data_IF_266742964911
#
_entry.id   IF_266742964911
#
_cell.length_a   1.000
_cell.length_b   1.000
_cell.length_c   1.000
_cell.angle_alpha   90.00
_cell.angle_beta   90.00
_cell.angle_gamma   90.00
#
_symmetry.space_group_name_H-M   'P 1'
#
loop_
_entity.id
_entity.type
_entity.pdbx_description
1 polymer ?
#
# COMPACT_ATOMS: atom_id res chain seq x y z
N UNK A 1 -11.77 -0.40 -75.17
CA UNK A 1 -12.25 -0.83 -73.55
C UNK A 1 -10.95 -0.02 -72.85
N UNK A 2 -11.22 0.97 -72.34
CA UNK A 2 -10.37 1.89 -71.48
C UNK A 2 -10.39 1.56 -69.91
N UNK A 3 -8.85 0.61 -69.59
CA UNK A 3 -9.27 0.34 -68.21
C UNK A 3 -8.76 1.52 -67.48
N UNK A 4 -9.85 1.65 -66.54
CA UNK A 4 -9.31 2.65 -65.54
C UNK A 4 -8.54 2.19 -64.39
N UNK A 5 -7.42 2.54 -64.22
CA UNK A 5 -6.60 2.56 -62.92
C UNK A 5 -7.58 3.15 -61.42
N UNK A 6 -8.30 2.25 -61.03
CA UNK A 6 -8.65 2.75 -59.49
C UNK A 6 -7.19 3.60 -58.60
N UNK A 7 -6.84 4.70 -58.76
CA UNK A 7 -6.32 4.91 -57.38
C UNK A 7 -6.95 5.29 -56.61
N UNK A 8 -6.49 4.29 -55.55
CA UNK A 8 -7.03 4.41 -53.83
C UNK A 8 -6.52 5.40 -53.43
N UNK A 9 -7.62 6.45 -53.19
CA UNK A 9 -6.54 7.49 -52.39
C UNK A 9 -6.38 7.15 -50.85
N UNK A 10 -5.34 6.64 -51.16
CA UNK A 10 -4.72 6.29 -49.21
C UNK A 10 -5.33 7.68 -48.44
N UNK A 11 -6.22 7.61 -47.59
CA UNK A 11 -6.26 8.75 -46.75
C UNK A 11 -4.76 8.80 -46.04
N UNK A 12 -4.13 9.66 -45.95
CA UNK A 12 -2.64 9.75 -45.70
C UNK A 12 -2.91 10.00 -44.03
N UNK A 13 -2.22 8.76 -43.51
CA UNK A 13 -2.50 8.89 -41.72
C UNK A 13 -2.21 10.04 -41.47
N UNK A 14 -2.86 10.53 -40.23
CA UNK A 14 -2.53 11.77 -39.36
C UNK A 14 -1.45 11.47 -38.34
N UNK A 15 -0.78 10.42 -37.83
CA UNK A 15 -0.01 10.09 -37.22
C UNK A 15 1.35 10.34 -38.14
N UNK A 16 1.18 9.46 -39.24
CA UNK A 16 2.58 9.76 -40.26
C UNK A 16 3.27 11.05 -40.39
N UNK A 17 1.75 12.06 -40.51
CA UNK A 17 2.00 13.67 -40.77
C UNK A 17 2.37 14.34 -39.55
N UNK A 18 2.42 13.93 -38.45
CA UNK A 18 3.13 14.87 -37.03
C UNK A 18 4.58 14.80 -37.36
N UNK A 19 5.11 16.23 -37.01
CA UNK A 19 6.44 16.06 -36.34
C UNK A 19 7.16 15.06 -35.70
N UNK A 20 8.34 14.79 -35.53
CA UNK A 20 8.81 13.59 -34.79
C UNK A 20 8.50 14.18 -33.57
N UNK A 21 8.92 15.81 -33.39
CA UNK A 21 8.76 15.64 -31.65
C UNK A 21 7.53 15.69 -31.10
N UNK A 22 6.47 16.07 -31.76
CA UNK A 22 4.86 15.08 -31.13
C UNK A 22 4.82 14.44 -31.02
N UNK A 23 5.72 13.12 -32.22
CA UNK A 23 5.56 11.74 -31.51
C UNK A 23 6.13 11.20 -30.59
N UNK A 24 7.34 12.04 -30.20
CA UNK A 24 8.27 11.78 -29.30
C UNK A 24 7.47 11.65 -27.94
N UNK A 25 6.78 13.05 -27.65
CA UNK A 25 6.04 12.88 -26.74
C UNK A 25 4.79 12.25 -26.67
N UNK A 26 4.13 11.66 -27.86
CA UNK A 26 2.95 10.66 -27.84
C UNK A 26 3.76 9.48 -27.02
N UNK A 27 4.68 8.75 -27.71
CA UNK A 27 5.40 7.77 -27.60
C UNK A 27 5.83 7.78 -26.04
N UNK A 28 6.46 9.08 -25.63
CA UNK A 28 7.00 9.13 -24.28
C UNK A 28 6.09 9.00 -23.25
N UNK A 29 4.86 9.12 -23.22
CA UNK A 29 3.64 9.10 -22.60
C UNK A 29 2.55 7.41 -22.60
N UNK A 30 3.34 6.54 -23.54
CA UNK A 30 3.26 5.32 -23.22
C UNK A 30 4.37 4.35 -22.12
N UNK A 31 3.99 3.19 -21.47
CA UNK A 31 5.13 2.19 -21.27
C UNK A 31 6.31 2.38 -22.03
N UNK A 32 7.13 1.53 -21.26
CA UNK A 32 8.17 1.54 -22.72
C UNK A 32 8.04 0.23 -23.49
N UNK A 33 7.25 -0.84 -23.19
CA UNK A 33 6.81 -1.92 -23.91
C UNK A 33 5.96 -1.77 -25.09
N UNK A 34 4.73 -0.79 -24.22
CA UNK A 34 3.94 -0.05 -25.90
C UNK A 34 5.05 0.94 -26.75
N UNK A 35 6.28 1.49 -26.34
CA UNK A 35 6.33 2.39 -27.25
C UNK A 35 7.57 1.33 -28.14
N UNK A 36 8.02 0.54 -27.55
CA UNK A 36 8.96 -0.35 -28.32
C UNK A 36 7.64 -0.80 -29.52
N UNK A 37 6.80 -1.38 -29.29
CA UNK A 37 5.83 -2.22 -29.86
C UNK A 37 4.97 -1.19 -31.17
N UNK A 38 4.90 0.13 -30.93
CA UNK A 38 5.37 0.97 -32.05
C UNK A 38 6.14 1.01 -33.21
N UNK A 39 7.40 0.15 -32.71
CA UNK A 39 8.39 0.47 -33.61
C UNK A 39 7.88 -0.25 -34.69
N UNK A 40 7.38 -1.18 -35.04
CA UNK A 40 6.86 -1.83 -36.12
C UNK A 40 5.63 -1.37 -37.39
N UNK A 41 5.28 -0.08 -36.81
CA UNK A 41 4.80 0.54 -37.64
C UNK A 41 5.15 1.21 -39.18
N UNK A 42 6.03 1.47 -38.98
CA UNK A 42 7.50 1.86 -39.69
C UNK A 42 8.73 1.83 -39.44
N UNK A 43 9.76 2.05 -40.18
CA UNK A 43 11.24 2.12 -39.85
C UNK A 43 11.51 3.92 -39.22
N UNK A 44 10.79 4.76 -39.00
CA UNK A 44 10.65 6.09 -38.50
C UNK A 44 10.15 5.90 -37.53
N UNK A 45 8.62 4.85 -37.08
CA UNK A 45 8.85 4.96 -35.78
C UNK A 45 9.80 4.07 -34.80
N UNK A 46 10.25 3.09 -35.16
CA UNK A 46 11.71 2.06 -34.90
C UNK A 46 12.55 2.95 -34.55
N UNK A 47 13.12 4.18 -34.90
CA UNK A 47 13.60 5.17 -34.53
C UNK A 47 13.26 6.13 -33.26
N UNK A 48 11.80 6.59 -34.17
CA UNK A 48 11.52 7.22 -32.41
C UNK A 48 11.30 6.73 -31.48
N UNK A 49 11.16 5.38 -31.99
CA UNK A 49 11.38 4.80 -30.09
C UNK A 49 12.63 4.82 -29.15
N UNK A 50 13.71 4.68 -29.84
CA UNK A 50 14.62 4.86 -29.13
C UNK A 50 15.32 6.05 -28.91
N UNK A 51 14.17 7.15 -29.09
CA UNK A 51 14.08 8.67 -28.45
C UNK A 51 13.25 8.61 -27.38
N UNK A 52 12.85 7.36 -26.61
CA UNK A 52 11.41 7.64 -25.73
C UNK A 52 12.60 8.31 -24.27
N UNK A 53 12.07 9.12 -23.71
CA UNK A 53 12.82 9.59 -22.07
C UNK A 53 12.16 8.22 -21.06
N UNK A 54 10.96 7.45 -21.56
CA UNK A 54 10.87 6.33 -20.29
C UNK A 54 11.52 5.15 -20.48
N UNK A 55 12.34 4.74 -20.01
CA UNK A 55 12.75 3.57 -20.43
C UNK A 55 12.93 2.32 -18.71
N UNK A 56 11.94 1.38 -19.10
CA UNK A 56 11.91 0.60 -18.46
C UNK A 56 12.32 -0.85 -18.47
N UNK A 57 13.21 -2.07 -17.85
CA UNK A 57 13.89 -2.92 -18.17
C UNK A 57 12.82 -4.01 -17.15
N UNK A 58 11.63 -4.32 -17.44
CA UNK A 58 11.43 -5.37 -16.64
C UNK A 58 11.58 -7.34 -16.96
N UNK A 59 12.47 -8.04 -16.19
CA UNK A 59 12.43 -9.40 -16.08
C UNK A 59 11.09 -10.20 -16.69
N UNK A 60 10.17 -9.64 -15.95
CA UNK A 60 8.93 -10.36 -15.51
C UNK A 60 8.19 -10.30 -17.02
N UNK A 61 8.20 -9.81 -17.70
CA UNK A 61 7.65 -8.78 -19.00
C UNK A 61 8.65 -10.06 -20.24
N UNK A 62 9.79 -10.54 -20.21
CA UNK A 62 10.45 -11.08 -20.85
C UNK A 62 11.01 -12.28 -20.53
N UNK A 63 11.06 -12.74 -19.26
CA UNK A 63 11.73 -14.31 -19.37
C UNK A 63 10.47 -14.59 -18.15
N UNK A 64 9.42 -15.61 -19.00
CA UNK A 64 8.39 -16.63 -18.24
C UNK A 64 9.24 -17.40 -17.30
N UNK A 65 9.33 -17.41 -16.07
CA UNK A 65 9.91 -17.92 -15.00
C UNK A 65 9.36 -19.64 -14.79
N UNK A 66 8.45 -20.10 -15.08
CA UNK A 66 7.79 -21.58 -15.30
C UNK A 66 8.69 -22.25 -16.73
N UNK A 67 9.47 -21.91 -17.13
CA UNK A 67 10.30 -22.85 -18.32
C UNK A 67 11.57 -22.67 -17.89
N UNK A 68 11.67 -24.35 -18.27
CA UNK A 68 13.27 -24.36 -18.02
C UNK A 68 14.32 -23.93 -18.18
N UNK A 69 14.41 -23.48 -19.73
CA UNK A 69 15.26 -22.41 -20.11
C UNK A 69 15.83 -21.21 -19.38
N UNK A 70 15.50 -20.32 -18.23
CA UNK A 70 15.44 -19.71 -17.26
C UNK A 70 16.79 -18.94 -18.06
N UNK A 71 17.97 -19.29 -17.74
CA UNK A 71 19.22 -19.35 -17.51
C UNK A 71 19.48 -18.36 -19.10
N UNK A 72 19.25 -18.96 -20.25
CA UNK A 72 19.63 -18.65 -21.55
C UNK A 72 18.83 -17.30 -21.44
N UNK A 73 17.64 -17.23 -21.34
CA UNK A 73 16.62 -15.89 -21.69
C UNK A 73 17.19 -14.69 -20.77
N UNK A 74 17.60 -15.58 -19.39
CA UNK A 74 18.18 -13.98 -18.69
C UNK A 74 19.54 -13.63 -19.28
N UNK A 75 20.17 -14.38 -19.80
CA UNK A 75 21.77 -13.80 -20.92
C UNK A 75 20.70 -13.14 -21.82
N UNK A 76 19.76 -13.34 -22.54
CA UNK A 76 19.49 -12.37 -23.39
C UNK A 76 18.89 -11.45 -23.26
N UNK A 77 18.16 -11.41 -22.13
CA UNK A 77 17.65 -10.50 -21.32
C UNK A 77 18.93 -9.24 -21.32
N UNK A 78 19.86 -9.65 -20.37
CA UNK A 78 20.69 -8.69 -20.28
C UNK A 78 21.56 -8.43 -21.51
N UNK A 79 21.80 -9.39 -22.75
CA UNK A 79 22.61 -8.77 -23.59
C UNK A 79 21.76 -7.76 -24.51
N UNK A 80 20.25 -7.71 -24.54
CA UNK A 80 19.56 -6.53 -24.64
C UNK A 80 18.98 -5.28 -24.12
N UNK A 81 19.33 -5.35 -22.85
CA UNK A 81 19.62 -4.39 -22.16
C UNK A 81 21.18 -3.79 -22.46
N UNK A 82 22.05 -4.73 -22.77
CA UNK A 82 23.38 -3.78 -23.17
C UNK A 82 23.31 -3.18 -24.49
N UNK A 83 22.89 -4.06 -25.76
CA UNK A 83 22.55 -3.39 -26.77
C UNK A 83 21.84 -2.25 -27.15
N UNK A 84 20.35 -2.19 -26.20
CA UNK A 84 20.06 -1.24 -26.08
C UNK A 84 20.47 0.18 -25.60
N UNK A 85 21.44 0.23 -24.58
CA UNK A 85 21.71 1.22 -24.33
C UNK A 85 23.15 1.68 -25.00
N UNK A 86 23.87 0.53 -25.33
CA UNK A 86 25.42 1.39 -26.35
C UNK A 86 24.55 1.70 -27.42
N UNK A 87 23.44 1.48 -28.18
CA UNK A 87 22.60 2.07 -29.06
C UNK A 87 21.74 3.43 -29.28
N UNK A 88 22.22 3.90 -27.54
CA UNK A 88 21.26 5.04 -27.40
C UNK A 88 22.04 6.52 -27.39
N UNK A 89 21.05 6.97 -28.89
CA UNK A 89 21.81 8.29 -29.04
C UNK A 89 20.53 9.23 -28.17
N UNK A 90 19.69 9.00 -27.93
CA UNK A 90 18.80 10.35 -27.45
C UNK A 90 19.92 10.82 -26.35
N UNK A 91 19.25 12.48 -26.52
CA UNK A 91 19.75 13.31 -25.31
C UNK A 91 19.13 13.45 -23.58
N UNK A 92 18.24 13.21 -23.65
CA UNK A 92 17.29 13.22 -22.31
C UNK A 92 16.79 11.95 -21.86
N UNK A 93 17.02 11.36 -20.91
CA UNK A 93 16.30 10.30 -20.10
C UNK A 93 15.23 10.43 -18.71
N UNK A 94 14.23 10.97 -18.62
CA UNK A 94 13.25 10.98 -17.31
C UNK A 94 13.63 10.29 -16.23
N UNK A 95 13.10 8.75 -17.08
CA UNK A 95 12.93 7.75 -15.86
C UNK A 95 13.58 6.37 -16.61
N UNK A 96 14.55 5.68 -15.54
CA UNK A 96 15.70 4.61 -15.81
C UNK A 96 15.10 3.68 -14.70
N UNK A 97 14.35 2.56 -15.49
CA UNK A 97 13.92 1.06 -14.32
C UNK A 97 14.28 -0.20 -14.76
N UNK A 98 15.21 -0.26 -13.46
CA UNK A 98 15.80 -2.11 -13.70
C UNK A 98 15.00 -2.83 -12.60
N UNK A 99 14.28 -3.62 -12.54
CA UNK A 99 13.76 -5.09 -12.34
C UNK A 99 14.32 -5.86 -13.40
N UNK A 100 14.81 -6.69 -12.32
CA UNK A 100 15.80 -7.86 -12.73
C UNK A 100 16.24 -8.61 -11.20
N UNK A 101 15.53 -9.82 -10.99
CA UNK A 101 15.54 -10.57 -9.36
C UNK A 101 17.03 -11.00 -9.89
N UNK A 102 17.27 -11.04 -8.21
CA UNK A 102 18.62 -12.08 -7.84
C UNK A 102 19.42 -11.52 -8.75
N UNK A 103 20.49 -10.34 -9.01
CA UNK A 103 21.22 -10.33 -10.42
C UNK A 103 22.81 -11.11 -10.37
N UNK A 104 22.96 -11.99 -9.78
CA UNK A 104 23.80 -13.02 -9.98
C UNK A 104 24.17 -13.28 -11.28
N UNK A 105 25.23 -13.03 -11.46
CA UNK A 105 26.25 -13.65 -12.47
C UNK A 105 26.56 -12.97 -13.33
N UNK A 106 25.26 -11.28 -13.38
CA UNK A 106 25.45 -10.24 -14.24
C UNK A 106 25.78 -8.73 -13.57
N UNK A 107 26.41 -8.78 -12.55
CA UNK A 107 26.72 -7.35 -11.79
C UNK A 107 27.22 -6.73 -12.46
N UNK A 108 28.54 -7.02 -13.08
CA UNK A 108 28.83 -5.58 -14.23
C UNK A 108 28.13 -5.16 -15.07
N UNK A 109 27.12 -5.86 -15.95
CA UNK A 109 26.41 -5.46 -16.68
C UNK A 109 24.64 -4.35 -15.95
N UNK A 110 24.38 -5.33 -14.86
CA UNK A 110 23.77 -4.31 -13.81
C UNK A 110 24.27 -2.96 -13.62
N UNK A 111 25.56 -3.08 -12.91
CA UNK A 111 26.47 -1.58 -12.51
C UNK A 111 26.58 -0.65 -13.74
N UNK A 112 26.82 -1.34 -14.64
CA UNK A 112 26.94 -0.32 -16.46
C UNK A 112 25.73 0.18 -16.47
N UNK A 113 24.55 -0.25 -16.59
CA UNK A 113 23.19 0.16 -16.80
C UNK A 113 22.86 0.80 -15.66
N UNK A 114 23.08 1.19 -14.62
CA UNK A 114 22.91 1.92 -13.54
C UNK A 114 24.01 2.94 -13.63
N UNK A 115 25.31 3.29 -14.21
CA UNK A 115 25.89 4.03 -14.78
C UNK A 115 25.32 5.29 -15.69
N UNK A 116 25.00 4.36 -16.73
CA UNK A 116 24.60 5.02 -18.29
C UNK A 116 23.21 5.78 -17.45
N UNK A 117 21.79 5.02 -16.87
CA UNK A 117 21.40 6.49 -16.12
C UNK A 117 22.00 7.51 -15.18
N UNK A 118 22.95 7.11 -14.72
CA UNK A 118 23.56 8.52 -14.11
C UNK A 118 23.84 9.33 -15.19
N UNK A 119 24.69 8.90 -16.36
CA UNK A 119 25.22 9.51 -16.95
C UNK A 119 23.99 10.51 -18.15
N UNK A 120 23.04 9.96 -17.89
CA UNK A 120 22.32 10.80 -18.34
C UNK A 120 21.11 11.98 -17.72
N UNK A 121 21.34 11.94 -16.15
CA UNK A 121 21.11 12.63 -15.58
C UNK A 121 19.67 12.38 -15.34
N UNK A 122 19.13 11.35 -14.92
CA UNK A 122 17.76 10.75 -14.95
C UNK A 122 16.90 11.24 -13.60
N UNK A 123 15.70 11.57 -13.86
CA UNK A 123 14.97 12.19 -12.49
C UNK A 123 14.30 11.21 -11.66
N UNK A 124 14.36 9.91 -12.02
CA UNK A 124 13.38 8.84 -11.68
C UNK A 124 14.45 7.57 -11.54
N UNK A 125 14.66 7.11 -10.91
CA UNK A 125 15.55 6.04 -10.74
C UNK A 125 14.85 4.94 -10.47
N UNK A 126 15.07 3.96 -10.68
CA UNK A 126 14.33 2.58 -10.12
C UNK A 126 15.19 1.11 -10.05
N UNK A 127 15.61 0.71 -9.37
CA UNK A 127 16.12 -0.29 -9.02
C UNK A 127 15.64 -1.46 -8.41
N UNK A 128 15.49 -2.56 -8.60
CA UNK A 128 14.39 -3.38 -8.13
C UNK A 128 15.26 -4.37 -8.17
N UNK A 129 15.63 -5.44 -7.47
CA UNK A 129 16.32 -6.87 -7.57
C UNK A 129 15.54 -7.85 -6.60
N UNK A 130 14.51 -7.04 -6.03
CA UNK A 130 13.44 -8.44 -5.61
C UNK A 130 13.13 -9.78 -5.71
N UNK A 131 13.19 -10.60 -5.88
CA UNK A 131 13.27 -11.97 -6.22
C UNK A 131 10.62 -11.55 -5.95
N UNK A 132 10.42 -12.07 -7.20
CA UNK A 132 8.53 -11.92 -6.76
C UNK A 132 8.29 -13.53 -6.02
N UNK A 133 8.72 -14.23 -5.19
CA UNK A 133 8.59 -15.12 -4.37
C UNK A 133 8.79 -14.68 -2.97
N UNK A 134 9.47 -14.07 -2.66
CA UNK A 134 10.27 -13.35 -1.46
C UNK A 134 8.69 -12.91 -1.17
N UNK A 135 7.61 -12.76 0.20
CA UNK A 135 6.63 -12.56 0.86
C UNK A 135 6.77 -11.98 2.28
N UNK A 136 8.14 -12.80 2.72
CA UNK A 136 8.37 -11.66 4.26
C UNK A 136 9.79 -11.31 4.37
N UNK A 137 10.35 -10.23 4.97
CA UNK A 137 11.87 -9.90 4.99
C UNK A 137 13.07 -11.38 5.28
N UNK A 138 12.60 -12.18 5.67
CA UNK A 138 13.52 -12.89 6.62
C UNK A 138 14.11 -13.81 4.67
N UNK A 139 13.57 -14.04 4.02
CA UNK A 139 13.18 -14.34 2.71
C UNK A 139 14.41 -14.07 2.05
N UNK A 140 14.57 -12.31 1.96
CA UNK A 140 15.21 -12.01 1.42
C UNK A 140 16.87 -11.54 2.48
N UNK A 141 17.06 -11.41 3.61
CA UNK A 141 18.12 -11.86 4.52
C UNK A 141 19.11 -12.75 4.16
N UNK A 142 18.63 -13.70 3.36
CA UNK A 142 19.58 -14.73 3.23
C UNK A 142 20.39 -15.05 1.75
N UNK A 143 19.94 -13.13 1.16
CA UNK A 143 20.61 -13.07 0.06
C UNK A 143 21.44 -12.24 -0.02
N UNK A 144 21.50 -11.44 1.45
CA UNK A 144 21.59 -9.89 1.75
C UNK A 144 23.53 -9.53 1.12
N UNK A 145 24.35 -11.05 1.80
CA UNK A 145 25.72 -10.98 1.07
C UNK A 145 25.71 -11.00 -0.14
N UNK A 146 24.87 -11.45 -1.33
CA UNK A 146 24.54 -11.48 -2.60
C UNK A 146 24.43 -9.69 -3.22
N UNK A 147 23.75 -9.32 -2.47
CA UNK A 147 23.64 -7.44 -3.05
C UNK A 147 24.60 -6.86 -3.63
N UNK A 148 24.06 -6.41 -4.75
CA UNK A 148 24.43 -5.49 -5.71
C UNK A 148 24.65 -4.35 -4.93
N UNK A 149 25.79 -3.80 -4.55
CA UNK A 149 25.83 -2.04 -3.64
C UNK A 149 25.42 -1.57 -4.82
N UNK A 150 24.76 -0.39 -4.56
CA UNK A 150 24.40 0.86 -5.09
C UNK A 150 25.78 1.84 -5.46
N UNK A 151 25.97 1.89 -6.61
CA UNK A 151 27.16 2.31 -7.30
C UNK A 151 27.29 3.73 -6.04
N UNK A 152 28.58 4.59 -6.26
CA UNK A 152 28.78 5.58 -5.97
C UNK A 152 28.43 7.17 -6.53
N UNK A 153 28.12 6.65 -7.74
CA UNK A 153 27.86 8.02 -8.56
C UNK A 153 26.58 8.23 -8.61
N UNK A 154 25.54 7.13 -7.98
CA UNK A 154 24.24 7.75 -7.92
C UNK A 154 24.16 8.70 -6.53
N UNK A 155 24.30 8.70 -5.73
CA UNK A 155 24.64 9.23 -4.34
C UNK A 155 25.01 10.50 -4.78
N UNK A 156 25.76 11.24 -5.92
CA UNK A 156 26.14 12.21 -6.69
C UNK A 156 25.08 12.77 -7.62
N UNK A 157 23.88 12.43 -7.67
CA UNK A 157 23.27 12.59 -8.77
C UNK A 157 21.93 13.67 -8.25
N UNK A 158 22.46 15.19 -8.44
CA UNK A 158 21.82 16.24 -8.17
C UNK A 158 20.14 16.33 -8.95
N UNK A 159 20.14 15.72 -10.10
CA UNK A 159 18.86 15.80 -10.77
C UNK A 159 17.65 15.06 -10.48
N UNK A 160 18.15 14.08 -9.57
CA UNK A 160 17.11 13.16 -9.00
C UNK A 160 15.79 13.56 -8.04
N UNK A 161 14.61 13.36 -8.77
CA UNK A 161 13.69 13.48 -8.28
C UNK A 161 12.73 12.49 -6.82
N UNK A 162 12.85 11.31 -7.61
CA UNK A 162 12.55 10.10 -7.37
C UNK A 162 13.52 9.02 -7.37
N UNK A 163 13.89 8.13 -6.09
CA UNK A 163 14.49 7.02 -6.31
C UNK A 163 13.71 5.99 -5.53
N UNK A 164 13.55 4.40 -5.88
CA UNK A 164 13.46 3.29 -5.47
C UNK A 164 14.79 2.04 -5.92
N UNK A 165 14.77 1.89 -4.41
CA UNK A 165 15.89 0.71 -4.07
C UNK A 165 15.53 -0.19 -3.29
N UNK A 166 15.12 -1.47 -4.28
CA UNK A 166 14.69 -3.13 -3.77
C UNK A 166 15.70 -3.69 -3.89
N UNK A 167 16.09 -4.72 -2.42
CA UNK A 167 17.31 -6.16 -2.59
C UNK A 167 18.38 -5.30 -2.80
N UNK A 168 18.80 -4.08 -3.29
CA UNK A 168 20.28 -3.46 -3.56
C UNK A 168 20.95 -2.92 -2.23
N UNK A 169 22.38 -3.10 -2.23
CA UNK A 169 22.68 -2.49 -0.98
C UNK A 169 23.00 -0.92 -0.97
N UNK A 170 22.40 -0.10 0.02
CA UNK A 170 22.41 0.79 0.22
C UNK A 170 23.23 0.93 1.11
N UNK A 171 24.13 2.54 1.22
CA UNK A 171 24.91 3.07 1.86
C UNK A 171 24.48 4.45 2.48
N UNK A 172 23.71 4.33 3.77
CA UNK A 172 23.09 5.91 3.66
C UNK A 172 23.45 6.88 4.06
N UNK A 173 24.86 6.63 4.68
CA UNK A 173 26.10 7.38 5.04
C UNK A 173 26.45 8.41 3.81
N UNK A 174 26.55 7.99 2.74
CA UNK A 174 26.61 8.60 1.16
C UNK A 174 25.96 9.62 0.80
N UNK A 175 25.02 9.80 1.12
CA UNK A 175 23.77 10.81 0.68
C UNK A 175 24.29 12.20 1.67
N UNK A 176 24.93 12.96 0.17
CA UNK A 176 25.09 14.04 1.17
C UNK A 176 24.00 15.23 1.29
N UNK A 177 23.59 16.32 1.96
CA UNK A 177 22.41 17.18 2.63
C UNK A 177 22.20 17.73 1.07
N UNK A 178 22.48 17.76 -0.04
CA UNK A 178 22.34 18.56 -1.34
C UNK A 178 21.30 17.66 -2.57
N UNK A 179 21.35 15.97 -2.18
CA UNK A 179 21.44 14.78 -2.99
C UNK A 179 20.77 14.11 -2.91
N UNK A 180 19.33 14.60 -1.79
CA UNK A 180 18.30 13.01 -1.50
C UNK A 180 17.59 13.93 -2.31
N UNK A 181 16.29 12.82 -2.97
CA UNK A 181 15.15 12.65 -4.10
C UNK A 181 14.18 13.29 -3.25
N UNK A 182 12.66 14.02 -3.51
CA UNK A 182 12.33 14.20 -3.19
C UNK A 182 10.80 12.93 -2.42
N UNK A 183 11.20 12.08 -3.64
CA UNK A 183 10.89 10.47 -3.25
C UNK A 183 11.51 9.48 -2.93
N UNK A 184 11.61 8.73 -2.10
CA UNK A 184 12.35 7.89 -1.58
C UNK A 184 11.98 6.37 -1.22
N UNK A 185 11.57 5.41 -1.78
CA UNK A 185 11.31 4.02 -1.57
C UNK A 185 12.20 3.00 -1.39
N UNK A 186 12.66 2.57 -0.22
CA UNK A 186 13.72 1.59 0.14
C UNK A 186 13.04 0.25 0.70
N UNK A 187 13.68 -0.90 -0.34
CA UNK A 187 12.92 -2.29 0.37
C UNK A 187 13.91 -3.59 -0.04
N UNK A 188 13.70 -4.15 1.21
CA UNK A 188 14.27 -5.88 1.48
C UNK A 188 15.50 -5.42 1.38
N UNK A 189 15.97 -4.77 2.34
CA UNK A 189 17.24 -4.64 2.48
C UNK A 189 17.93 -4.57 4.26
N UNK A 190 19.10 -5.04 4.84
CA UNK A 190 18.90 -4.81 5.57
C UNK A 190 19.43 -2.95 6.21
N UNK A 191 19.06 -2.13 6.97
CA UNK A 191 18.93 -0.70 6.69
C UNK A 191 19.18 -0.32 8.11
N UNK A 192 20.54 -0.48 8.38
CA UNK A 192 21.28 0.07 9.47
C UNK A 192 21.90 1.68 9.18
N UNK A 193 22.20 2.32 9.80
CA UNK A 193 22.60 3.47 9.65
C UNK A 193 21.43 4.38 9.09
N UNK A 194 20.57 4.25 9.54
CA UNK A 194 19.65 5.12 8.71
C UNK A 194 18.97 6.35 9.28
N UNK A 195 19.36 6.99 9.93
CA UNK A 195 19.49 7.87 10.99
C UNK A 195 19.66 8.86 9.97
N UNK A 196 21.17 8.25 9.45
CA UNK A 196 21.84 9.61 8.77
C UNK A 196 21.48 10.29 7.68
N UNK A 197 20.47 9.08 7.03
CA UNK A 197 19.50 9.31 5.69
C UNK A 197 18.30 10.59 5.86
N UNK A 198 17.60 10.37 7.34
CA UNK A 198 16.57 11.14 7.36
C UNK A 198 17.20 12.83 8.08
N UNK A 199 18.82 12.48 8.73
CA UNK A 199 19.09 14.33 9.22
C UNK A 199 19.65 15.19 8.00
N UNK A 200 19.88 13.70 6.61
CA UNK A 200 20.28 14.67 5.40
C UNK A 200 19.51 15.07 4.69
N UNK A 201 18.48 14.70 4.57
CA UNK A 201 16.97 15.10 3.55
C UNK A 201 16.21 16.35 4.24
N UNK A 202 16.71 17.26 4.10
CA UNK A 202 15.35 18.74 4.15
C UNK A 202 14.55 18.46 3.00
N UNK A 203 14.76 18.16 1.27
CA UNK A 203 14.01 17.96 0.39
C UNK A 203 13.47 16.61 -0.10
N UNK A 204 12.92 15.90 1.12
CA UNK A 204 12.47 14.56 1.11
C UNK A 204 10.87 14.89 1.79
N UNK A 205 9.74 14.64 0.42
CA UNK A 205 8.46 14.56 0.58
C UNK A 205 7.81 13.52 1.14
N UNK A 206 8.30 12.43 0.40
CA UNK A 206 7.67 11.18 0.06
C UNK A 206 8.63 10.17 0.74
N UNK A 207 8.65 9.04 1.89
CA UNK A 207 9.19 8.08 2.65
C UNK A 207 8.34 6.68 2.33
N UNK A 208 9.20 5.89 2.15
CA UNK A 208 8.51 4.52 1.90
C UNK A 208 9.71 3.39 2.17
N UNK A 209 9.48 2.75 3.53
CA UNK A 209 10.68 1.27 3.79
C UNK A 209 10.27 0.18 4.07
N UNK A 210 10.24 -0.91 2.71
CA UNK A 210 9.17 -1.81 2.81
C UNK A 210 9.80 -3.15 2.91
N UNK A 211 9.58 -4.07 3.97
CA UNK A 211 10.25 -5.23 4.09
C UNK A 211 11.47 -5.07 4.68
N UNK A 212 11.93 -4.38 5.05
CA UNK A 212 13.26 -3.65 5.46
C UNK A 212 13.69 -4.32 6.94
N UNK A 213 15.05 -5.15 7.56
CA UNK A 213 15.40 -5.54 8.71
C UNK A 213 16.49 -4.99 9.23
N UNK A 214 16.79 -5.20 10.17
CA UNK A 214 17.43 -4.18 12.00
C UNK A 214 17.50 -2.85 11.03
N UNK A 215 15.81 -2.53 10.92
CA UNK A 215 16.25 -1.08 11.16
C UNK A 215 16.29 0.12 12.24
N UNK A 216 17.14 0.84 12.49
CA UNK A 216 18.12 1.27 13.55
C UNK A 216 17.40 2.98 13.30
N UNK A 217 16.17 3.42 12.91
CA UNK A 217 15.48 4.54 13.15
C UNK A 217 15.11 5.67 14.20
N UNK A 218 15.30 5.83 14.83
CA UNK A 218 14.68 6.24 16.24
C UNK A 218 13.88 7.59 16.14
N UNK A 219 14.03 8.66 15.56
CA UNK A 219 13.73 9.53 15.00
C UNK A 219 13.28 9.83 13.65
N UNK A 220 12.05 10.09 12.90
CA UNK A 220 11.11 10.33 12.11
C UNK A 220 10.88 11.98 12.21
N UNK A 221 11.58 12.61 11.44
CA UNK A 221 11.04 14.11 11.46
C UNK A 221 11.60 14.89 9.84
N UNK A 222 10.88 15.66 10.11
CA UNK A 222 10.36 17.08 8.57
C UNK A 222 9.80 17.36 8.00
N UNK A 223 9.70 17.64 6.79
CA UNK A 223 8.26 18.45 5.74
C UNK A 223 8.00 17.39 4.72
N UNK A 224 7.85 16.65 5.29
CA UNK A 224 7.13 15.00 4.54
C UNK A 224 5.75 14.97 4.64
N UNK A 225 5.41 14.86 3.02
CA UNK A 225 3.53 14.34 2.95
C UNK A 225 3.31 12.73 2.81
N UNK A 226 4.46 12.02 2.70
CA UNK A 226 3.85 10.90 2.67
C UNK A 226 4.76 9.77 3.76
N UNK A 227 4.79 9.20 4.29
CA UNK A 227 5.15 8.29 5.18
C UNK A 227 4.91 6.72 5.43
N UNK A 228 5.55 6.09 4.61
CA UNK A 228 5.48 4.50 4.63
C UNK A 228 6.10 3.77 5.24
N UNK A 229 5.55 2.74 6.40
CA UNK A 229 6.30 1.96 6.72
C UNK A 229 5.60 0.58 6.08
N UNK A 230 6.23 -0.76 5.37
CA UNK A 230 5.54 -2.07 5.42
C UNK A 230 6.21 -3.18 5.87
N UNK A 231 5.94 -3.86 6.49
CA UNK A 231 6.23 -5.16 7.56
C UNK A 231 8.25 -4.85 7.62
N UNK A 232 8.33 -3.56 8.29
CA UNK A 232 9.63 -3.92 8.54
C UNK A 232 10.08 -3.50 10.05
N UNK A 233 10.96 -4.81 10.06
CA UNK A 233 11.45 -5.09 11.57
C UNK A 233 12.93 -3.98 12.12
N UNK A 234 11.95 -3.65 12.89
CA UNK A 234 12.85 -2.47 13.64
C UNK A 234 13.43 -3.48 14.76
N UNK A 235 15.07 -2.73 15.03
CA UNK A 235 16.17 -3.83 15.88
C UNK A 235 15.83 -3.66 16.92
N UNK A 236 15.67 -4.77 17.57
CA UNK A 236 15.15 -5.75 19.12
C UNK A 236 15.06 -4.27 20.10
N UNK A 237 13.82 -3.55 20.35
CA UNK A 237 13.79 -2.58 21.66
C UNK A 237 13.67 -1.76 21.89
N UNK A 238 13.48 -0.22 20.35
CA UNK A 238 13.43 0.68 20.63
C UNK A 238 12.56 1.58 20.01
N UNK A 239 11.50 2.46 20.68
CA UNK A 239 11.01 3.14 20.48
C UNK A 239 11.20 4.32 18.82
N UNK A 240 10.09 4.47 18.68
CA UNK A 240 10.08 5.31 17.47
C UNK A 240 9.21 5.80 17.56
N UNK A 241 10.12 7.98 17.61
CA UNK A 241 9.56 9.15 17.46
C UNK A 241 8.87 9.62 16.12
N UNK A 242 8.46 10.44 16.35
CA UNK A 242 7.62 11.01 14.92
C UNK A 242 7.45 12.52 15.17
N UNK A 243 7.89 13.23 14.25
CA UNK A 243 7.98 14.87 14.67
C UNK A 243 7.39 15.07 12.71
N UNK A 244 6.20 15.03 12.42
CA UNK A 244 5.40 15.14 10.92
C UNK A 244 4.29 16.38 11.02
N UNK A 245 5.23 17.48 10.89
CA UNK A 245 3.77 18.40 11.31
C UNK A 245 3.18 19.00 9.80
N UNK A 246 3.65 18.27 8.54
CA UNK A 246 2.71 18.59 7.20
C UNK A 246 2.43 17.22 6.52
N UNK A 247 2.50 15.96 7.39
CA UNK A 247 2.04 14.58 6.95
C UNK A 247 0.45 14.62 6.80
N UNK A 248 0.20 14.36 5.53
CA UNK A 248 -1.25 13.81 4.74
C UNK A 248 -0.89 12.68 4.32
N UNK A 249 -0.48 11.22 4.45
CA UNK A 249 -0.70 10.35 4.31
C UNK A 249 0.47 9.36 5.39
N UNK A 250 0.00 8.39 6.14
CA UNK A 250 0.34 7.90 7.11
C UNK A 250 0.46 6.33 7.33
N UNK A 251 0.88 5.37 6.83
CA UNK A 251 0.87 4.07 6.38
C UNK A 251 1.73 3.16 7.36
N UNK A 252 1.78 2.01 8.08
CA UNK A 252 2.28 1.78 8.86
C UNK A 252 2.23 0.34 9.07
N UNK A 253 2.83 -0.56 8.83
CA UNK A 253 2.28 -2.08 8.81
C UNK A 253 3.34 -3.05 9.49
N UNK A 254 3.66 -3.79 10.31
CA UNK A 254 4.82 -4.43 11.48
C UNK A 254 4.42 -4.89 12.20
N UNK A 255 5.03 -4.77 13.40
CA UNK A 255 5.48 -5.07 15.04
C UNK A 255 4.61 -3.85 15.90
N UNK A 256 4.46 -4.33 16.60
CA UNK A 256 3.95 -2.87 17.67
C UNK A 256 5.12 -2.36 18.38
N UNK A 257 5.46 -1.06 18.55
CA UNK A 257 6.69 -0.19 18.85
C UNK A 257 6.20 0.37 19.93
N UNK A 258 7.22 1.00 20.46
CA UNK A 258 7.04 1.91 21.33
C UNK A 258 6.70 3.53 20.91
N UNK A 259 5.75 4.03 20.33
CA UNK A 259 5.47 4.84 19.74
C UNK A 259 5.53 6.56 20.26
N UNK A 260 6.56 7.46 20.32
CA UNK A 260 6.04 8.80 20.63
C UNK A 260 5.53 9.87 19.52
N UNK A 261 5.24 10.54 19.97
CA UNK A 261 4.67 11.54 18.62
C UNK A 261 4.54 12.67 19.84
N UNK A 262 5.47 13.58 18.66
CA UNK A 262 5.97 14.98 19.27
C UNK A 262 4.85 16.18 18.45
N UNK A 263 4.96 15.92 17.31
CA UNK A 263 3.96 16.78 16.11
C UNK A 263 3.38 16.22 15.33
N UNK A 264 1.89 16.30 15.06
CA UNK A 264 1.80 15.27 13.83
C UNK A 264 0.55 16.21 13.31
N UNK A 265 0.25 16.42 12.30
CA UNK A 265 -0.75 17.13 11.32
C UNK A 265 -1.50 17.02 11.69
N UNK A 266 -2.67 18.20 12.22
CA UNK A 266 -3.78 18.11 12.39
C UNK A 266 -4.54 17.84 11.71
N UNK A 267 -4.58 18.00 10.18
CA UNK A 267 -5.30 17.22 9.34
C UNK A 267 -4.63 16.45 8.51
N UNK A 268 -4.73 15.14 8.53
CA UNK A 268 -4.11 13.69 7.84
C UNK A 268 -5.39 13.30 6.92
N UNK A 269 -5.14 13.41 5.71
CA UNK A 269 -5.91 12.67 4.66
C UNK A 269 -6.00 11.17 4.98
N UNK A 270 -5.38 9.97 4.66
CA UNK A 270 -5.60 9.38 5.01
C UNK A 270 -4.21 8.44 6.18
N UNK A 271 -4.81 7.33 7.17
CA UNK A 271 -3.67 6.98 8.31
C UNK A 271 -4.30 5.18 7.81
N UNK A 272 -3.35 4.69 8.05
CA UNK A 272 -3.41 2.85 7.62
C UNK A 272 -2.72 2.15 8.59
N UNK A 273 -2.92 1.88 9.80
CA UNK A 273 -2.15 1.05 10.76
C UNK A 273 -3.02 -0.44 10.27
N UNK A 274 -1.31 -1.32 10.50
CA UNK A 274 -1.85 -3.23 10.67
C UNK A 274 -0.48 -3.43 11.02
N UNK A 275 -0.89 -4.16 12.09
CA UNK A 275 -0.24 -4.79 13.31
C UNK A 275 -0.32 -6.42 13.16
N UNK A 276 -0.46 -6.87 12.12
CA UNK A 276 -0.49 -8.89 11.40
C UNK A 276 0.29 -9.32 12.20
N UNK A 277 1.77 -8.92 12.76
CA UNK A 277 2.35 -9.85 13.04
C UNK A 277 2.25 -10.33 14.30
N UNK A 278 1.40 -9.24 15.43
CA UNK A 278 1.09 -9.57 16.78
C UNK A 278 -0.27 -10.66 16.71
N UNK A 279 -0.96 -10.71 15.11
CA UNK A 279 -2.13 -11.65 15.34
C UNK A 279 -2.15 -12.87 15.59
N UNK A 280 -0.92 -13.70 15.96
CA UNK A 280 -1.19 -14.77 16.21
C UNK A 280 -0.87 -14.77 17.83
N UNK A 281 -0.62 -13.71 18.55
CA UNK A 281 -0.75 -13.62 19.89
C UNK A 281 -1.90 -13.21 20.71
N UNK A 282 -3.08 -12.75 19.80
CA UNK A 282 -4.09 -12.78 20.85
C UNK A 282 -5.51 -13.02 20.58
N UNK A 283 -4.90 -14.52 21.65
CA UNK A 283 -5.61 -16.01 22.01
C UNK A 283 -7.00 -15.39 22.85
N UNK A 284 -6.01 -14.42 23.92
CA UNK A 284 -6.86 -14.24 25.16
C UNK A 284 -6.39 -12.97 25.97
N UNK A 285 -6.94 -12.06 26.44
CA UNK A 285 -5.87 -10.97 27.19
C UNK A 285 -4.91 -11.63 27.96
N UNK A 286 -3.65 -10.90 28.06
CA UNK A 286 -2.63 -10.89 28.63
C UNK A 286 -1.60 -9.83 28.90
N UNK A 287 -0.60 -9.64 29.68
CA UNK A 287 -0.15 -9.03 29.88
C UNK A 287 0.43 -7.83 28.75
N UNK A 288 1.08 -8.68 28.07
CA UNK A 288 1.14 -7.79 26.78
C UNK A 288 0.63 -7.37 25.76
N UNK A 289 -0.83 -7.72 25.45
CA UNK A 289 -1.86 -7.02 25.01
C UNK A 289 -2.35 -6.21 25.91
N UNK A 290 -1.94 -6.38 26.94
CA UNK A 290 -2.61 -4.73 27.91
C UNK A 290 -1.83 -3.63 27.54
N UNK A 291 -0.80 -3.87 27.93
CA UNK A 291 0.85 -3.01 27.46
C UNK A 291 0.23 -2.56 26.15
N UNK A 292 0.16 -3.49 24.56
CA UNK A 292 -0.01 -3.12 23.23
C UNK A 292 -1.61 -2.62 23.15
N UNK A 293 -2.43 -2.50 23.65
CA UNK A 293 -3.72 -1.84 24.03
C UNK A 293 -3.57 -0.52 24.65
N UNK A 294 -2.59 -0.48 25.32
CA UNK A 294 -2.10 1.02 26.30
C UNK A 294 -1.40 1.93 25.43
N UNK A 295 -0.62 1.48 24.54
CA UNK A 295 0.71 2.07 23.60
C UNK A 295 -0.13 2.25 21.97
N UNK A 296 -0.93 1.60 21.68
CA UNK A 296 -1.85 1.86 20.72
C UNK A 296 -3.13 2.43 20.67
N UNK A 297 -3.29 2.57 21.66
CA UNK A 297 -4.61 3.57 22.25
C UNK A 297 -4.27 5.50 22.31
N UNK A 298 -2.80 5.42 22.74
CA UNK A 298 -1.93 6.40 22.85
C UNK A 298 -1.62 7.22 21.24
N UNK A 299 -0.86 5.77 20.55
CA UNK A 299 -1.06 6.22 19.26
C UNK A 299 -2.45 6.70 18.26
N UNK A 300 -3.02 6.04 18.55
CA UNK A 300 -4.33 6.58 17.57
C UNK A 300 -4.95 7.98 18.43
N UNK A 301 -4.31 8.27 19.50
CA UNK A 301 -4.77 9.49 20.22
C UNK A 301 -4.05 10.60 19.00
N UNK A 302 -3.19 10.03 18.46
CA UNK A 302 -2.03 11.36 17.69
C UNK A 302 -2.38 11.79 16.36
N UNK A 303 -3.56 10.74 15.63
CA UNK A 303 -4.22 10.51 14.78
C UNK A 303 -5.50 11.48 14.26
N UNK A 304 -5.75 11.85 15.70
CA UNK A 304 -7.22 12.84 15.90
C UNK A 304 -7.64 13.27 14.69
N UNK A 305 -6.99 14.17 13.73
CA UNK A 305 -6.98 14.84 12.41
C UNK A 305 -7.29 14.28 11.62
N UNK A 306 -7.23 12.51 11.64
CA UNK A 306 -6.98 11.85 10.59
C UNK A 306 -8.66 11.73 9.72
N UNK A 307 -8.72 11.83 8.35
CA UNK A 307 -10.09 11.76 7.93
C UNK A 307 -10.60 10.21 7.37
N UNK A 308 -9.33 10.19 6.99
CA UNK A 308 -9.97 7.92 6.52
C UNK A 308 -8.78 7.34 7.53
N UNK A 309 -9.40 6.68 8.62
CA UNK A 309 -8.49 5.95 9.62
C UNK A 309 -8.93 4.50 8.74
N UNK A 310 -7.89 3.68 8.72
CA UNK A 310 -7.65 2.39 8.10
C UNK A 310 -7.17 1.26 9.24
N UNK A 311 -7.57 0.73 10.17
CA UNK A 311 -7.16 0.11 11.27
C UNK A 311 -7.00 -1.83 10.83
N UNK A 312 -6.39 -2.61 11.62
CA UNK A 312 -6.50 -3.83 11.54
C UNK A 312 -6.87 -4.68 12.37
N UNK A 313 -7.66 -6.23 12.28
CA UNK A 313 -8.05 -7.01 13.27
C UNK A 313 -7.24 -7.21 15.14
N UNK A 314 -6.07 -6.94 14.54
CA UNK A 314 -5.18 -7.37 16.09
C UNK A 314 -5.28 -5.70 17.10
N UNK A 315 -5.70 -4.47 16.17
CA UNK A 315 -5.55 -3.31 16.85
C UNK A 315 -7.24 -3.56 17.20
N UNK A 316 -7.91 -3.83 16.52
CA UNK A 316 -9.64 -3.53 17.27
C UNK A 316 -9.46 -4.54 18.63
N UNK A 317 -8.97 -5.74 18.33
CA UNK A 317 -8.57 -6.50 19.52
C UNK A 317 -7.95 -6.12 20.85
N UNK A 318 -6.90 -5.45 20.68
CA UNK A 318 -6.33 -4.86 21.49
C UNK A 318 -6.29 -3.44 22.27
N UNK A 319 -6.90 -2.66 21.42
CA UNK A 319 -7.44 -1.25 22.03
C UNK A 319 -8.89 -1.24 23.26
N UNK A 320 -9.05 -2.26 23.07
CA UNK A 320 -10.53 -2.59 24.13
C UNK A 320 -9.96 -3.09 25.74
N UNK A 321 -8.55 -3.03 25.40
CA UNK A 321 -7.58 -3.37 26.92
C UNK A 321 -6.80 -2.42 27.57
N UNK A 322 -7.10 -1.43 26.93
CA UNK A 322 -6.68 0.24 27.19
C UNK A 322 -7.32 0.46 29.04
N UNK A 323 -6.42 0.06 29.79
CA UNK A 323 -6.93 0.39 31.13
C UNK A 323 -6.15 1.53 31.77
N UNK A 324 -5.22 2.14 31.10
CA UNK A 324 -4.38 3.84 31.47
C UNK A 324 -5.57 5.23 30.76
N UNK A 325 -6.13 5.55 31.89
CA UNK A 325 -7.14 6.96 31.12
C UNK A 325 -6.16 7.94 30.73
N UNK A 326 -4.85 7.79 30.91
CA UNK A 326 -4.40 9.35 29.97
C UNK A 326 -4.34 8.61 28.88
N UNK A 327 -4.36 7.76 28.35
CA UNK A 327 -4.63 6.60 26.94
C UNK A 327 -5.72 6.41 26.35
N UNK A 328 -6.54 6.64 26.76
CA UNK A 328 -7.90 6.49 26.55
C UNK A 328 -7.90 6.97 25.23
N UNK A 329 -8.95 6.10 24.20
CA UNK A 329 -9.64 7.21 22.65
C UNK A 329 -9.85 8.13 23.16
N UNK A 330 -9.72 9.26 22.04
CA UNK A 330 -10.87 10.32 22.39
C UNK A 330 -11.02 10.86 21.08
N UNK A 331 -12.37 11.27 20.74
CA UNK A 331 -12.97 11.87 19.79
C UNK A 331 -11.97 12.27 18.79
N UNK A 332 -12.34 11.46 17.44
CA UNK A 332 -11.31 11.62 16.29
C UNK A 332 -12.57 12.51 15.01
N UNK A 333 -11.96 13.36 14.69
CA UNK A 333 -12.37 14.45 13.15
C UNK A 333 -12.24 12.98 12.04
N UNK A 334 -12.31 12.01 12.33
CA UNK A 334 -12.57 10.48 10.99
C UNK A 334 -13.86 10.74 10.52
N UNK A 335 -14.10 10.96 9.05
CA UNK A 335 -15.04 10.41 8.46
C UNK A 335 -15.57 9.42 7.96
N UNK A 336 -13.98 8.62 7.74
CA UNK A 336 -14.28 7.28 6.70
C UNK A 336 -13.52 5.84 8.02
N UNK A 337 -14.04 5.57 8.37
CA UNK A 337 -13.56 4.52 8.57
C UNK A 337 -13.08 3.08 8.03
N UNK A 338 -11.94 2.67 8.21
CA UNK A 338 -12.34 1.21 7.36
C UNK A 338 -12.04 0.12 8.70
N UNK A 339 -12.71 -0.84 8.68
CA UNK A 339 -12.17 -1.61 9.77
C UNK A 339 -11.93 -2.92 9.01
N UNK A 340 -10.42 -3.41 8.91
CA UNK A 340 -10.13 -4.73 7.99
C UNK A 340 -10.58 -5.39 9.55
N UNK A 341 -11.49 -6.77 9.30
CA UNK A 341 -12.29 -7.36 10.16
C UNK A 341 -12.17 -8.86 9.83
N UNK A 342 -11.98 -10.05 10.71
CA UNK A 342 -12.47 -10.99 10.83
C UNK A 342 -14.04 -11.13 11.12
N UNK A 343 -14.61 -10.98 11.57
CA UNK A 343 -16.10 -10.33 12.32
C UNK A 343 -16.01 -11.98 13.10
N UNK A 344 -14.83 -11.25 14.41
CA UNK A 344 -14.59 -12.25 15.66
C UNK A 344 -14.85 -11.62 16.61
N UNK A 345 -15.71 -12.60 17.57
CA UNK A 345 -16.16 -11.75 18.79
C UNK A 345 -15.57 -10.59 19.95
N UNK A 346 -14.07 -10.97 19.55
CA UNK A 346 -13.05 -10.14 20.60
C UNK A 346 -12.61 -8.87 19.82
N UNK A 347 -13.38 -8.36 18.48
CA UNK A 347 -12.79 -7.26 17.55
C UNK A 347 -14.04 -6.93 18.34
N UNK A 348 -15.61 -7.15 18.43
CA UNK A 348 -16.41 -6.46 18.18
C UNK A 348 -16.45 -4.58 19.07
N UNK A 349 -16.01 -5.32 20.22
CA UNK A 349 -15.96 -3.74 21.81
C UNK A 349 -14.72 -3.16 21.13
N UNK A 350 -13.89 -3.69 20.31
CA UNK A 350 -12.88 -2.27 19.43
C UNK A 350 -13.47 -1.56 18.45
N UNK A 351 -14.63 -2.79 17.58
CA UNK A 351 -15.34 -1.70 16.29
C UNK A 351 -16.03 -1.03 17.20
N UNK A 352 -16.72 -1.31 18.13
CA UNK A 352 -17.62 -0.50 18.73
C UNK A 352 -16.88 0.75 19.58
N UNK A 353 -16.04 0.68 19.67
CA UNK A 353 -15.12 1.93 20.89
C UNK A 353 -14.59 2.79 19.67
N UNK A 354 -14.08 2.56 18.35
CA UNK A 354 -13.86 3.28 17.18
C UNK A 354 -15.19 4.28 17.08
N UNK A 355 -16.53 3.31 16.73
CA UNK A 355 -17.46 4.15 16.20
C UNK A 355 -17.88 4.97 17.27
N UNK A 356 -17.94 4.83 18.14
CA UNK A 356 -18.20 5.68 19.64
C UNK A 356 -17.28 7.01 19.73
N UNK A 357 -16.12 7.17 19.08
CA UNK A 357 -15.09 7.93 19.24
C UNK A 357 -14.57 8.53 18.04
N UNK A 358 -16.03 8.43 16.85
CA UNK A 358 -15.57 9.23 15.57
C UNK A 358 -17.07 9.73 15.24
N UNK A 359 -17.30 10.98 15.87
CA UNK A 359 -18.71 11.63 15.81
C UNK A 359 -18.61 12.42 14.72
N UNK A 360 -17.74 12.43 13.92
CA UNK A 360 -17.97 13.03 12.49
C UNK A 360 -17.96 12.14 11.53
N UNK A 361 -17.80 10.76 11.73
CA UNK A 361 -18.24 9.53 10.49
C UNK A 361 -19.40 8.98 10.15
N UNK A 362 -19.22 9.30 8.24
CA UNK A 362 -20.15 9.39 7.57
C UNK A 362 -20.18 8.30 6.86
N UNK A 363 -19.03 7.54 6.84
CA UNK A 363 -18.90 6.20 6.30
C UNK A 363 -18.00 5.23 6.75
N UNK A 364 -18.46 3.78 6.94
CA UNK A 364 -17.89 2.69 7.70
C UNK A 364 -17.69 1.35 6.61
N UNK A 365 -16.69 1.01 6.60
CA UNK A 365 -16.06 -0.08 5.56
C UNK A 365 -15.99 -1.06 6.66
N UNK A 366 -16.48 -2.07 6.59
CA UNK A 366 -15.68 -3.28 7.20
C UNK A 366 -15.26 -4.28 5.82
N UNK A 367 -13.98 -4.16 5.94
CA UNK A 367 -13.31 -5.08 4.75
C UNK A 367 -12.85 -6.10 5.93
N UNK A 368 -13.59 -7.50 4.97
CA UNK A 368 -13.64 -9.09 5.78
C UNK A 368 -12.09 -9.39 5.39
N UNK A 369 -11.85 -9.59 5.95
CA UNK A 369 -10.60 -10.89 5.46
C UNK A 369 -10.63 -12.59 5.78
N UNK A 370 -10.42 -12.83 5.22
CA UNK A 370 -10.74 -14.73 5.20
C UNK A 370 -9.93 -15.27 6.50
N UNK A 371 -10.43 -16.50 6.88
CA UNK A 371 -9.50 -16.97 7.91
C UNK A 371 -8.25 -16.78 7.69
N UNK A 372 -7.06 -16.86 8.43
CA UNK A 372 -5.76 -17.16 8.47
C UNK A 372 -6.24 -18.83 8.91
N UNK A 373 -5.91 -19.88 8.74
CA UNK A 373 -5.08 -21.42 9.16
C UNK A 373 -5.43 -21.32 10.36
N UNK A 374 -5.54 -20.16 11.72
CA UNK A 374 -4.93 -20.35 13.31
C UNK A 374 -6.41 -20.96 13.69
N UNK A 375 -6.78 -21.73 14.11
CA UNK A 375 -7.62 -22.44 15.43
C UNK A 375 -8.20 -21.55 16.31
N UNK A 376 -9.03 -20.35 15.79
CA UNK A 376 -9.54 -19.85 17.26
C UNK A 376 -10.30 -20.90 17.91
N UNK A 377 -10.69 -21.90 18.24
CA UNK A 377 -11.68 -23.08 18.55
C UNK A 377 -11.83 -23.14 19.94
N UNK A 378 -11.36 -21.98 20.79
CA UNK A 378 -11.64 -22.04 22.47
C UNK A 378 -11.98 -21.08 23.09
N UNK A 379 -11.75 -19.91 22.31
CA UNK A 379 -12.05 -19.11 23.70
C UNK A 379 -12.74 -17.93 22.82
N UNK A 380 -14.23 -17.95 23.38
CA UNK A 380 -15.31 -16.88 23.82
C UNK A 380 -14.90 -15.77 24.41
N UNK A 381 -13.93 -16.15 25.71
CA UNK A 381 -13.98 -15.62 27.04
C UNK A 381 -15.03 -15.04 27.68
N UNK A 382 -16.47 -16.46 27.35
CA UNK A 382 -17.77 -16.06 27.76
C UNK A 382 -18.31 -14.90 27.02
N UNK A 383 -18.21 -14.67 26.11
CA UNK A 383 -18.93 -13.08 24.93
C UNK A 383 -19.94 -14.45 24.28
N UNK A 384 -20.94 -13.97 24.46
CA UNK A 384 -21.67 -14.40 23.65
C UNK A 384 -22.30 -14.09 22.23
N UNK A 385 -22.03 -14.28 20.70
CA UNK A 385 -21.69 -13.73 19.84
C UNK A 385 -23.74 -13.08 19.23
N UNK A 386 -24.46 -13.51 20.33
CA UNK A 386 -25.71 -13.08 19.86
C UNK A 386 -26.20 -11.99 20.50
N UNK A 387 -25.51 -11.70 21.60
CA UNK A 387 -26.41 -10.47 23.17
C UNK A 387 -25.18 -9.65 23.33
N UNK A 388 -23.69 -9.46 22.73
CA UNK A 388 -22.60 -8.57 22.24
C UNK A 388 -22.90 -7.04 21.58
N UNK A 389 -24.03 -7.66 20.42
CA UNK A 389 -24.72 -6.32 20.21
C UNK A 389 -26.06 -5.89 20.78
N UNK A 390 -27.00 -6.88 21.68
CA UNK A 390 -28.21 -6.96 21.81
C UNK A 390 -27.63 -5.95 23.54
N UNK A 391 -26.78 -6.81 24.54
CA UNK A 391 -26.90 -6.27 25.30
C UNK A 391 -26.36 -4.77 26.10
N UNK A 392 -25.93 -3.82 24.80
CA UNK A 392 -25.09 -2.52 25.02
C UNK A 392 -26.24 -1.61 24.86
N UNK A 393 -27.03 -1.15 25.85
CA UNK A 393 -28.33 -0.34 25.78
C UNK A 393 -27.22 0.77 26.71
N UNK A 394 -26.15 0.57 27.42
CA UNK A 394 -25.52 1.81 28.17
C UNK A 394 -24.37 2.55 27.36
N UNK A 395 -23.92 2.78 26.04
CA UNK A 395 -23.19 3.78 26.20
C UNK A 395 -22.97 4.35 24.40
N UNK A 396 -22.91 5.35 24.23
CA UNK A 396 -23.56 6.39 23.14
C UNK A 396 -23.93 5.66 21.63
N UNK A 397 -24.84 6.17 21.61
CA UNK A 397 -25.53 6.16 19.89
C UNK A 397 -24.83 6.16 18.71
N UNK A 398 -24.39 5.42 17.88
CA UNK A 398 -23.92 5.59 16.77
C UNK A 398 -23.86 6.56 16.09
N UNK A 399 -22.51 7.32 15.37
CA UNK A 399 -22.08 8.65 15.07
C UNK A 399 -23.73 9.39 14.05
N UNK A 400 -24.19 10.26 14.33
CA UNK A 400 -25.58 10.74 13.64
C UNK A 400 -25.30 11.07 12.36
N UNK A 401 -23.98 11.09 12.14
CA UNK A 401 -23.43 11.45 10.84
C UNK A 401 -23.04 10.50 10.17
N UNK A 402 -23.62 9.01 10.23
CA UNK A 402 -23.15 8.04 10.04
C UNK A 402 -24.33 7.81 8.12
N UNK A 403 -24.14 7.58 7.30
CA UNK A 403 -24.85 7.89 5.97
C UNK A 403 -24.56 6.52 4.94
N UNK A 404 -23.04 6.16 5.59
CA UNK A 404 -22.96 4.86 4.39
C UNK A 404 -22.08 3.49 5.23
N UNK A 405 -22.91 2.79 5.03
CA UNK A 405 -22.12 1.33 5.59
C UNK A 405 -21.66 0.31 4.53
N UNK A 406 -20.46 0.51 3.86
CA UNK A 406 -20.16 -0.41 3.25
C UNK A 406 -19.58 -1.90 3.71
N UNK A 407 -19.46 -3.19 2.85
CA UNK A 407 -18.98 -4.41 3.02
C UNK A 407 -18.22 -4.81 2.14
N UNK A 408 -16.96 -5.29 2.29
CA UNK A 408 -15.87 -5.70 0.91
C UNK A 408 -15.75 -7.45 1.78
N UNK A 409 -15.72 -7.99 0.01
CA UNK A 409 -15.78 -9.41 0.85
C UNK A 409 -16.80 -10.41 1.53
N UNK A 410 -17.98 -9.44 1.47
CA UNK A 410 -19.03 -10.24 1.99
C UNK A 410 -19.86 -11.03 1.48
N UNK A 411 -20.23 -12.51 2.62
CA UNK A 411 -20.42 -13.47 2.45
C UNK A 411 -21.75 -14.47 3.46
N UNK A 412 -22.28 -13.13 3.37
CA UNK A 412 -23.40 -13.36 4.74
C UNK A 412 -23.80 -13.98 5.84
N UNK A 413 -22.45 -14.48 6.55
CA UNK A 413 -22.06 -15.01 7.62
C UNK A 413 -22.53 -14.55 8.92
N UNK A 414 -23.48 -15.27 9.86
CA UNK A 414 -23.56 -14.86 11.09
C UNK A 414 -23.71 -13.63 11.68
N UNK A 415 -21.95 -13.52 11.88
CA UNK A 415 -21.39 -12.49 12.79
C UNK A 415 -22.02 -10.92 11.99
N UNK A 416 -21.40 -10.95 10.37
CA UNK A 416 -21.56 -10.05 9.32
C UNK A 416 -23.08 -9.45 9.66
N UNK A 417 -24.29 -10.46 8.98
CA UNK A 417 -25.66 -10.00 9.65
C UNK A 417 -25.85 -9.42 10.95
N UNK A 418 -25.36 -9.76 11.91
CA UNK A 418 -25.61 -9.33 13.43
C UNK A 418 -25.23 -8.05 13.64
N UNK A 419 -23.50 -7.66 12.94
CA UNK A 419 -23.55 -6.34 12.94
C UNK A 419 -24.24 -5.31 12.50
N UNK A 420 -23.95 -5.40 10.83
CA UNK A 420 -25.09 -5.13 10.10
C UNK A 420 -26.86 -4.83 11.04
N UNK A 421 -27.62 -5.71 11.14
CA UNK A 421 -28.49 -5.50 11.83
C UNK A 421 -28.26 -4.61 13.17
N UNK A 422 -27.15 -4.88 13.60
CA UNK A 422 -27.22 -3.28 15.10
C UNK A 422 -26.82 -2.14 14.13
N UNK A 423 -26.31 -1.99 13.16
CA UNK A 423 -26.18 -0.77 12.51
C UNK A 423 -27.33 0.17 11.86
N UNK A 424 -28.23 -1.11 11.52
CA UNK A 424 -29.64 -0.92 10.68
C UNK A 424 -30.71 -0.31 11.52
N UNK A 425 -30.58 -1.36 12.82
CA UNK A 425 -31.55 -1.11 13.66
C UNK A 425 -31.49 0.22 14.84
N UNK A 426 -30.19 0.79 14.68
CA UNK A 426 -29.84 1.51 16.03
C UNK A 426 -30.34 2.90 15.49
N UNK A 427 -31.04 2.94 14.20
CA UNK A 427 -32.40 3.95 13.52
C UNK A 427 -33.43 4.70 14.52
N UNK A 428 -33.97 3.04 14.76
CA UNK A 428 -35.36 3.22 15.53
C UNK A 428 -35.64 4.15 16.74
N UNK A 429 -34.21 3.75 17.43
CA UNK A 429 -34.08 4.65 18.93
C UNK A 429 -34.29 5.77 19.22
N UNK A 430 -34.27 6.83 18.30
CA UNK A 430 -34.15 8.11 18.09
C UNK A 430 -35.47 9.13 17.51
N UNK A 431 -36.08 9.84 18.16
CA UNK A 431 -36.81 10.40 17.59
C UNK A 431 -36.28 11.60 17.09
N UNK A 432 -34.92 11.51 16.97
CA UNK A 432 -34.17 12.80 15.66
C UNK A 432 -32.75 11.76 15.18
N UNK A 433 -33.25 11.30 14.08
CA UNK A 433 -32.97 10.90 12.19
C UNK A 433 -31.33 10.28 12.40
N UNK A 434 -31.15 9.06 12.66
CA UNK A 434 -30.14 8.50 12.03
C UNK A 434 -30.53 8.72 10.65
N UNK A 435 -29.21 9.28 10.22
CA UNK A 435 -28.95 9.44 8.52
C UNK A 435 -28.40 8.20 7.92
N UNK A 436 -28.43 7.08 7.82
CA UNK A 436 -27.85 6.27 7.41
C UNK A 436 -28.93 5.86 6.52
N UNK A 437 -28.33 6.23 4.96
CA UNK A 437 -28.78 6.52 3.85
C UNK A 437 -28.91 4.97 2.97
N UNK A 438 -27.32 4.38 2.95
CA UNK A 438 -27.60 2.87 2.62
C UNK A 438 -26.76 1.90 2.98
N UNK A 439 -26.51 0.69 2.77
CA UNK A 439 -25.84 -0.56 2.92
C UNK A 439 -24.74 -1.08 1.54
N UNK A 440 -24.11 -1.02 1.37
CA UNK A 440 -23.21 -1.46 0.08
C UNK A 440 -22.51 -3.13 0.45
N UNK A 441 -23.24 -3.82 -0.44
CA UNK A 441 -22.50 -5.39 0.18
C UNK A 441 -21.71 -6.36 -1.29
N UNK A 442 -20.66 -5.70 -1.02
CA UNK A 442 -19.67 -6.04 -2.07
C UNK A 442 -18.97 -7.63 -2.01
N UNK A 443 -19.63 -8.47 -2.89
CA UNK A 443 -19.20 -10.25 -2.92
C UNK A 443 -17.97 -10.49 -3.64
N UNK A 444 -17.48 -11.22 -2.63
CA UNK A 444 -16.26 -11.72 -3.75
C UNK A 444 -16.52 -12.57 -4.59
N UNK A 445 -15.65 -12.31 -5.84
CA UNK A 445 -16.18 -13.34 -7.03
C UNK A 445 -15.81 -14.86 -6.80
N UNK A 446 -14.88 -15.40 -6.39
CA UNK A 446 -14.79 -16.93 -6.28
C UNK A 446 -15.91 -17.67 -4.68
N UNK A 447 -16.94 -16.64 -4.83
CA UNK A 447 -17.55 -17.79 -3.42
C UNK A 447 -18.35 -18.62 -4.27
N UNK A 448 -18.50 -19.40 -3.85
CA UNK A 448 -19.05 -20.42 -4.26
C UNK A 448 -20.92 -20.27 -4.54
N UNK A 449 -21.56 -21.12 -5.14
CA UNK A 449 -22.71 -20.66 -5.58
C UNK A 449 -23.78 -21.27 -4.25
N UNK A 450 -23.26 -22.49 -4.11
CA UNK A 450 -24.12 -22.17 -2.31
C UNK A 450 -24.14 -21.21 -0.98
N UNK A 451 -23.03 -20.80 -1.11
CA UNK A 451 -22.82 -19.20 -0.23
C UNK A 451 -23.55 -18.19 -0.43
N UNK A 452 -22.97 -17.79 -2.11
CA UNK A 452 -23.96 -16.78 -2.59
C UNK A 452 -25.39 -16.73 -2.48
N UNK A 453 -25.81 -17.95 -2.62
CA UNK A 453 -27.59 -18.26 -2.11
C UNK A 453 -27.80 -17.53 -0.90
N UNK A 454 -26.97 -18.02 0.41
CA UNK A 454 -26.56 -17.47 1.22
C UNK A 454 -26.58 -15.92 1.41
N UNK A 455 -25.92 -15.43 1.10
CA UNK A 455 -25.19 -13.83 0.68
C UNK A 455 -26.60 -12.96 0.53
N UNK A 456 -27.18 -13.70 -0.73
CA UNK A 456 -28.51 -12.91 -1.02
C UNK A 456 -29.39 -12.50 -0.49
N UNK A 457 -29.64 -13.96 0.52
CA UNK A 457 -31.16 -14.27 1.40
C UNK A 457 -30.83 -13.16 3.01
N UNK A 458 -29.21 -13.44 3.35
CA UNK A 458 -28.68 -12.16 4.07
C UNK A 458 -29.21 -10.83 3.73
N UNK A 459 -28.77 -10.34 2.80
CA UNK A 459 -29.20 -9.18 2.06
C UNK A 459 -30.67 -8.81 1.90
N UNK A 460 -31.13 -9.44 1.54
CA UNK A 460 -32.91 -9.43 1.49
C UNK A 460 -33.00 -8.98 2.94
N UNK A 461 -33.20 -10.16 3.79
CA UNK A 461 -33.57 -9.76 5.44
C UNK A 461 -32.79 -8.37 5.78
N UNK A 462 -31.63 -7.89 5.54
CA UNK A 462 -31.15 -6.87 5.83
C UNK A 462 -32.44 -5.81 5.20
N UNK A 463 -32.91 -5.67 4.02
CA UNK A 463 -33.24 -4.81 3.49
C UNK A 463 -34.71 -4.67 4.29
N UNK A 464 -35.30 -5.82 4.32
CA UNK A 464 -36.69 -6.32 5.10
C UNK A 464 -36.99 -5.43 6.19
N UNK A 465 -35.86 -5.77 7.36
CA UNK A 465 -35.60 -5.22 8.93
C UNK A 465 -35.29 -3.36 8.06
N UNK A 466 -34.45 -3.01 6.99
CA UNK A 466 -33.88 -1.28 6.95
C UNK A 466 -34.97 -0.51 6.84
N UNK A 467 -36.11 -0.45 6.76
CA UNK A 467 -37.14 0.23 6.49
C UNK A 467 -36.74 1.52 5.62
N UNK A 468 -36.34 2.66 5.59
CA UNK A 468 -36.16 3.25 4.64
C UNK A 468 -34.17 3.24 4.36
N UNK A 469 -33.47 2.58 4.98
CA UNK A 469 -32.23 2.40 3.94
C UNK A 469 -32.01 1.30 3.04
N UNK A 470 -31.30 1.56 2.03
CA UNK A 470 -31.12 1.25 0.71
C UNK A 470 -30.19 0.09 1.11
N UNK A 471 -30.17 -1.25 1.00
CA UNK A 471 -29.71 -2.32 0.77
C UNK A 471 -29.36 -2.46 -0.81
N UNK A 472 -27.62 -2.69 -1.20
CA UNK A 472 -27.35 -2.43 -2.52
C UNK A 472 -26.24 -3.96 -2.14
N UNK A 473 -26.58 -4.83 -3.40
CA UNK A 473 -25.71 -6.04 -3.58
C UNK A 473 -24.82 -5.53 -4.60
N UNK A 474 -23.86 -5.93 -4.79
CA UNK A 474 -22.68 -5.83 -5.79
C UNK A 474 -21.36 -6.93 -6.10
N UNK A 475 -22.25 -7.30 -7.28
CA UNK A 475 -21.13 -8.27 -7.55
C UNK A 475 -20.19 -7.82 -8.54
N UNK A 476 -18.64 -8.07 -7.98
CA UNK A 476 -17.01 -7.56 -8.14
C UNK A 476 -16.53 -8.86 -8.90
#
# INVERSE_FOLDING_TARGET
>A
MTSKRIVSSIQSDRLSNLPDTLLIIIISSLSFKECLSTSVLSTRWRYLCRETRNIAFNESEYVDHSVSDKKSKRISFVGYMSQWISRYHGRYIESFEICFSIPLGFMAEIESLIEFAVSKQVKNLVIDFKDPSWTINSSASWYAYLAVKLPVCVYSLTTLESLKIYACGLDPSKFTNSGLPRKLSIGWINFTEAESLLSNSPTLKSLSIDYCWSVDIKNIAGDMKEVVFDNSDFFPKKACSFDLPNVEIFKYSGSVLSFDVKRMNMIIKEVYLDFFCAEGEYDKPNRRTKLDGTDLSGFLNSFRGARTLSVCPYLLQSIQECEDPSSLLRPMDTEHLVLRTRMHVMEFKGIKLLLDNCPKLETVTFDIIRRSKFSYTKSYCGICPKTCWQNSLTYKSLPKTLKVVMVRNYSGLFNELNVLKFLIQSRRGHADGSMLERVELYMHNSIEESQRMLAHEGAEMLQSISGAVQVLVHNL
#
